data_IF_028410974247
#
_entry.id   IF_028410974247
#
_cell.length_a   1.000
_cell.length_b   1.000
_cell.length_c   1.000
_cell.angle_alpha   90.00
_cell.angle_beta   90.00
_cell.angle_gamma   90.00
#
_symmetry.space_group_name_H-M   'P 1'
#
loop_
_entity.id
_entity.type
_entity.pdbx_description
1 polymer ?
#
# COMPACT_ATOMS: atom_id res chain seq x y z
N UNK A 1 0.94 11.47 -19.57
CA UNK A 1 1.08 12.53 -18.76
C UNK A 1 -0.16 12.84 -18.01
N UNK A 2 0.47 13.33 -16.62
CA UNK A 2 -0.36 13.19 -15.66
C UNK A 2 -0.89 14.69 -15.62
N UNK A 3 -2.28 14.77 -15.37
CA UNK A 3 -2.92 16.27 -14.95
C UNK A 3 -2.24 17.46 -14.12
N UNK A 4 -1.95 18.26 -14.12
CA UNK A 4 -1.09 19.38 -12.64
C UNK A 4 -1.73 19.05 -11.52
N UNK A 5 -3.36 19.01 -11.32
CA UNK A 5 -3.99 18.85 -10.23
C UNK A 5 -3.62 17.01 -9.97
N UNK A 6 -3.38 16.12 -10.76
CA UNK A 6 -3.24 14.97 -9.96
C UNK A 6 -1.37 14.44 -9.50
N UNK A 7 -0.39 15.60 -10.32
CA UNK A 7 0.59 15.78 -9.71
C UNK A 7 0.75 16.09 -8.50
N UNK A 8 -0.02 17.54 -8.22
CA UNK A 8 -0.15 17.81 -7.00
C UNK A 8 -0.29 16.86 -5.89
N UNK A 9 -1.79 16.34 -6.28
CA UNK A 9 -2.37 15.50 -5.18
C UNK A 9 -1.44 14.29 -5.15
N UNK A 10 -0.42 14.08 -6.09
CA UNK A 10 0.48 12.86 -5.81
C UNK A 10 1.15 13.13 -4.66
N UNK A 11 2.11 14.36 -5.29
CA UNK A 11 2.85 14.64 -4.57
C UNK A 11 2.70 15.17 -2.78
N UNK A 12 1.43 15.69 -2.56
CA UNK A 12 0.54 16.06 -1.29
C UNK A 12 0.93 14.48 -0.72
N UNK A 13 0.71 13.34 -1.62
CA UNK A 13 0.40 11.79 -0.90
C UNK A 13 1.33 11.51 -0.60
N UNK A 14 2.36 11.46 -1.20
CA UNK A 14 4.06 11.44 -0.86
C UNK A 14 4.05 11.65 0.40
N UNK A 15 4.13 13.14 0.53
CA UNK A 15 4.77 13.73 2.09
C UNK A 15 4.13 13.31 2.90
N UNK A 16 2.44 12.80 3.05
CA UNK A 16 1.52 12.76 3.88
C UNK A 16 2.12 10.84 4.53
N UNK A 17 2.28 10.19 3.38
CA UNK A 17 2.50 9.36 3.66
C UNK A 17 3.98 8.75 4.12
N UNK A 18 4.73 9.40 3.75
CA UNK A 18 6.36 9.38 4.43
C UNK A 18 6.28 10.01 5.43
N UNK A 19 5.73 11.27 5.96
CA UNK A 19 5.44 11.82 7.10
C UNK A 19 4.72 11.14 8.25
N UNK A 20 3.57 10.16 8.19
CA UNK A 20 2.83 8.81 8.49
C UNK A 20 4.08 7.67 9.00
N UNK A 21 4.82 7.62 7.94
CA UNK A 21 5.63 6.42 8.22
C UNK A 21 6.66 6.53 8.89
N UNK A 22 7.40 7.69 8.96
CA UNK A 22 8.51 8.05 9.51
C UNK A 22 8.08 8.24 11.27
N UNK A 23 7.10 7.86 11.51
CA UNK A 23 6.91 8.14 12.51
C UNK A 23 7.40 6.74 13.42
N UNK A 24 7.17 5.53 13.23
CA UNK A 24 7.20 4.03 12.79
C UNK A 24 6.79 3.46 13.54
N UNK A 25 6.74 2.04 14.24
CA UNK A 25 5.68 1.08 14.86
C UNK A 25 4.94 0.77 14.40
N UNK A 26 3.76 -0.02 15.30
CA UNK A 26 2.61 -0.65 14.39
C UNK A 26 1.53 0.51 14.08
N UNK A 27 1.33 0.75 13.21
CA UNK A 27 0.14 1.61 12.85
C UNK A 27 -0.20 1.36 11.45
N UNK A 28 -1.87 1.68 11.61
CA UNK A 28 -2.23 1.75 10.45
C UNK A 28 -2.81 2.79 9.38
N UNK A 29 -2.58 3.14 8.43
CA UNK A 29 -3.20 4.39 7.85
C UNK A 29 -3.76 4.10 6.64
N UNK A 30 -4.51 5.22 6.23
CA UNK A 30 -5.53 5.10 4.76
C UNK A 30 -5.50 6.12 4.02
N UNK A 31 -4.71 5.90 2.85
CA UNK A 31 -4.34 6.90 2.25
C UNK A 31 -5.30 6.93 0.81
N UNK A 32 -6.01 8.28 0.45
CA UNK A 32 -6.92 7.82 -0.81
C UNK A 32 -7.07 9.33 -1.05
N UNK A 33 -7.00 9.08 -2.68
CA UNK A 33 -6.39 9.51 -3.89
C UNK A 33 -7.87 9.14 -4.87
N UNK A 34 -8.64 10.34 -5.20
CA UNK A 34 -9.96 10.33 -5.78
C UNK A 34 -9.73 11.04 -7.34
N UNK A 35 -9.98 11.07 -8.31
CA UNK A 35 -9.83 11.53 -9.24
C UNK A 35 -11.21 10.59 -10.40
N UNK A 36 -11.33 11.51 -11.03
CA UNK A 36 -12.20 10.80 -12.52
C UNK A 36 -11.33 9.95 -13.15
N UNK A 37 -11.19 8.35 -13.52
CA UNK A 37 -10.82 8.11 -14.28
C UNK A 37 -9.81 7.71 -13.73
N UNK A 38 -9.41 7.92 -12.68
CA UNK A 38 -8.04 7.57 -12.14
C UNK A 38 -8.33 6.36 -11.53
N UNK A 39 -6.64 5.30 -12.37
CA UNK A 39 -6.32 4.32 -12.07
C UNK A 39 -4.87 4.59 -10.97
N UNK A 40 -5.40 3.28 -10.33
CA UNK A 40 -4.61 3.49 -8.41
C UNK A 40 -3.65 2.90 -9.06
N UNK A 41 -3.13 1.52 -10.11
CA UNK A 41 -2.18 1.03 -10.08
C UNK A 41 -0.66 1.41 -10.09
N UNK A 42 -0.77 2.79 -11.23
CA UNK A 42 -0.03 3.21 -11.69
C UNK A 42 0.58 4.69 -10.70
N UNK A 43 -0.36 4.64 -9.87
CA UNK A 43 -0.42 5.53 -8.50
C UNK A 43 0.76 5.03 -7.51
N UNK A 44 0.36 4.12 -7.21
CA UNK A 44 1.09 3.05 -6.54
C UNK A 44 2.52 2.68 -6.61
N UNK A 45 2.58 2.35 -7.72
CA UNK A 45 3.95 2.28 -8.45
C UNK A 45 4.93 3.23 -8.18
N UNK A 46 4.56 4.47 -8.68
CA UNK A 46 4.87 5.51 -8.70
C UNK A 46 5.35 5.86 -7.08
N UNK A 47 4.22 5.93 -6.02
CA UNK A 47 4.38 5.80 -4.77
C UNK A 47 6.01 5.03 -4.20
N UNK A 48 5.77 3.94 -4.70
CA UNK A 48 6.57 2.99 -4.09
C UNK A 48 7.51 3.44 -4.32
N UNK A 49 7.74 3.93 -5.69
CA UNK A 49 9.41 3.95 -6.11
C UNK A 49 10.27 5.12 -5.22
N UNK A 50 9.21 6.05 -5.23
CA UNK A 50 10.10 7.77 -4.12
C UNK A 50 10.02 7.29 -3.17
N UNK A 51 9.34 5.68 -2.41
CA UNK A 51 9.06 5.76 -0.98
C UNK A 51 10.67 4.55 -0.60
N UNK A 52 10.29 4.12 -1.70
CA UNK A 52 11.99 2.23 -1.27
C UNK A 52 13.48 3.06 -1.03
N UNK A 53 13.94 4.78 -1.62
CA UNK A 53 15.08 4.79 -1.04
C UNK A 53 14.76 5.23 0.35
N UNK A 54 13.85 5.88 0.86
CA UNK A 54 13.63 5.70 2.17
C UNK A 54 13.36 4.63 3.33
N UNK A 55 12.35 4.01 2.76
CA UNK A 55 11.87 2.93 3.39
C UNK A 55 12.09 1.38 2.75
N UNK A 56 13.59 0.94 2.94
CA UNK A 56 14.38 -0.45 1.66
C UNK A 56 13.24 -1.38 1.89
N UNK A 57 12.95 -1.51 3.26
CA UNK A 57 12.00 -3.10 3.27
C UNK A 57 10.47 -2.82 3.32
N UNK A 58 10.64 -1.68 2.38
CA UNK A 58 8.71 -1.63 2.07
C UNK A 58 8.29 -2.65 0.52
N UNK A 59 7.15 -3.14 0.94
CA UNK A 59 6.45 -3.91 -0.03
C UNK A 59 5.67 -3.47 -0.30
N UNK A 60 4.94 -2.83 -1.50
CA UNK A 60 3.78 -2.96 -1.97
C UNK A 60 2.91 -4.85 -2.47
N UNK A 61 1.88 -4.31 -1.89
CA UNK A 61 0.91 -5.37 -1.75
C UNK A 61 0.09 -5.54 -2.49
N UNK A 62 -0.23 -6.36 -3.45
CA UNK A 62 -1.30 -6.18 -4.35
C UNK A 62 -2.31 -7.29 -4.07
N UNK A 63 -3.78 -7.10 -4.37
CA UNK A 63 -4.57 -7.85 -3.44
C UNK A 63 -4.76 -9.09 -4.03
N UNK A 64 -4.30 -9.39 -5.27
CA UNK A 64 -4.50 -10.94 -5.95
C UNK A 64 -3.30 -11.15 -7.20
N UNK A 65 -2.87 -12.24 -7.06
CA UNK A 65 -2.19 -12.90 -8.35
C UNK A 65 -2.43 -11.71 -9.68
N UNK A 66 -3.64 -11.72 -10.19
CA UNK A 66 -3.29 -11.15 -11.55
C UNK A 66 -2.68 -9.84 -11.24
N UNK A 67 -3.50 -8.77 -10.39
CA UNK A 67 -2.54 -7.35 -10.08
C UNK A 67 -1.35 -7.49 -10.18
N UNK A 68 -0.29 -8.53 -8.77
CA UNK A 68 0.64 -8.43 -8.44
C UNK A 68 1.72 -8.49 -10.05
N UNK A 69 1.02 -9.58 -10.82
CA UNK A 69 1.78 -9.43 -11.87
C UNK A 69 1.74 -9.12 -13.12
N UNK A 70 0.69 -7.86 -12.90
CA UNK A 70 0.60 -6.88 -13.89
C UNK A 70 1.36 -5.58 -13.16
N UNK A 71 1.62 -5.52 -12.04
CA UNK A 71 2.13 -5.02 -11.42
C UNK A 71 4.06 -5.22 -11.87
N UNK A 72 4.51 -6.24 -11.32
CA UNK A 72 5.84 -6.04 -11.87
C UNK A 72 6.04 -6.29 -13.05
N UNK A 73 5.06 -6.65 -14.17
CA UNK A 73 5.38 -6.50 -15.54
C UNK A 73 5.12 -5.33 -15.95
N UNK A 74 4.40 -3.74 -15.17
CA UNK A 74 4.31 -2.95 -15.71
C UNK A 74 6.02 -1.77 -14.77
N UNK A 75 6.61 -2.36 -13.70
CA UNK A 75 7.85 -2.15 -13.16
C UNK A 75 8.53 -2.40 -12.85
N UNK A 76 9.52 -3.38 -13.52
CA UNK A 76 10.42 -4.59 -13.36
C UNK A 76 11.23 -4.33 -12.26
N UNK A 77 11.50 -2.80 -12.38
CA UNK A 77 12.57 -2.55 -11.11
C UNK A 77 12.11 -2.67 -9.55
N UNK A 78 10.62 -2.17 -9.95
CA UNK A 78 10.22 -3.07 -8.32
C UNK A 78 10.01 -3.97 -8.13
N UNK A 79 9.98 -5.31 -8.93
CA UNK A 79 9.36 -6.74 -9.23
C UNK A 79 9.64 -7.07 -7.45
N UNK A 80 11.34 -6.95 -7.03
CA UNK A 80 11.45 -7.30 -5.60
C UNK A 80 10.92 -6.98 -4.65
N UNK A 81 9.62 -5.73 -4.56
CA UNK A 81 9.23 -5.26 -3.58
C UNK A 81 7.55 -5.41 -4.16
N UNK A 82 7.28 -5.97 -4.79
CA UNK A 82 5.78 -6.04 -5.09
C UNK A 82 5.62 -7.25 -4.86
N UNK A 83 4.25 -7.81 -3.97
CA UNK A 83 3.99 -9.17 -3.55
C UNK A 83 2.46 -9.36 -3.67
N UNK A 84 2.05 -10.11 -3.34
CA UNK A 84 0.57 -10.36 -3.11
C UNK A 84 0.30 -10.54 -1.92
N UNK A 85 -1.16 -10.58 -1.13
CA UNK A 85 -1.68 -10.63 0.17
C UNK A 85 -1.55 -11.87 0.40
N UNK A 86 -1.99 -13.04 -0.03
CA UNK A 86 -1.25 -14.39 -0.09
C UNK A 86 -0.60 -14.64 0.18
N UNK A 87 0.79 -14.25 -0.76
CA UNK A 87 2.52 -14.53 -0.03
C UNK A 87 2.39 -13.92 1.19
N UNK A 88 2.06 -12.28 1.28
CA UNK A 88 2.62 -12.18 2.73
C UNK A 88 2.02 -12.86 3.45
N UNK A 89 0.87 -13.36 3.23
CA UNK A 89 0.55 -14.61 4.54
C UNK A 89 0.85 -15.57 4.49
N UNK A 90 1.44 -15.93 3.20
CA UNK A 90 2.37 -17.22 3.76
C UNK A 90 3.52 -17.21 4.67
N UNK A 91 4.17 -15.82 4.24
CA UNK A 91 5.09 -15.63 4.30
C UNK A 91 5.21 -15.90 6.30
N UNK A 92 4.04 -14.83 6.45
CA UNK A 92 3.43 -14.75 8.16
C UNK A 92 3.58 -16.15 8.97
N UNK A 93 2.98 -16.94 8.33
CA UNK A 93 2.88 -18.29 8.63
C UNK A 93 4.13 -19.34 8.95
N UNK A 94 4.47 -18.96 8.01
CA UNK A 94 6.30 -19.47 8.23
C UNK A 94 6.86 -18.68 9.62
N UNK A 95 6.95 -17.53 9.43
CA UNK A 95 8.03 -16.71 10.36
C UNK A 95 7.05 -16.44 11.93
N UNK A 96 6.15 -16.59 11.45
CA UNK A 96 5.06 -16.29 12.65
C UNK A 96 5.01 -14.12 12.91
N UNK A 97 5.10 -13.95 11.99
CA UNK A 97 4.78 -12.73 11.68
C UNK A 97 5.81 -11.84 10.64
N UNK A 98 5.31 -10.99 10.39
CA UNK A 98 6.91 -9.85 9.27
C UNK A 98 6.83 -8.72 9.45
N UNK A 99 7.33 -8.09 8.82
CA UNK A 99 7.76 -6.72 9.61
C UNK A 99 8.08 -6.05 8.38
N UNK A 100 8.48 -4.44 8.58
CA UNK A 100 8.45 -3.29 7.21
C UNK A 100 7.75 -2.88 7.23
N UNK A 101 7.56 -2.34 6.17
CA UNK A 101 6.53 -1.23 5.40
C UNK A 101 5.18 -2.10 4.39
N UNK A 102 4.38 -2.30 4.76
CA UNK A 102 3.15 -2.92 3.88
C UNK A 102 2.09 -1.44 3.21
N UNK A 103 1.88 -1.55 2.09
CA UNK A 103 1.66 -0.51 0.96
C UNK A 103 0.69 -1.45 0.47
N UNK A 104 -0.56 -1.69 1.15
CA UNK A 104 -1.67 -2.23 0.41
C UNK A 104 -2.70 -1.85 -0.70
N UNK A 105 -2.55 -2.01 -1.86
CA UNK A 105 -2.81 -0.94 -2.86
C UNK A 105 -4.62 -1.49 -3.05
N UNK A 106 -5.88 -0.88 -3.14
CA UNK A 106 -6.98 -0.88 -3.36
C UNK A 106 -7.42 -2.28 -2.92
N UNK A 107 -7.56 -2.81 -1.63
CA UNK A 107 -7.97 -3.78 -1.41
C UNK A 107 -9.88 -3.33 -1.59
N UNK A 108 -10.38 -4.29 -1.63
CA UNK A 108 -11.83 -4.66 -2.14
C UNK A 108 -12.60 -5.45 -0.45
N UNK A 109 -13.96 -4.86 -0.42
CA UNK A 109 -14.77 -5.78 0.77
C UNK A 109 -14.40 -6.68 0.53
N UNK A 110 -14.40 -7.65 -0.46
CA UNK A 110 -13.87 -9.48 -0.51
C UNK A 110 -12.37 -9.54 -0.13
N UNK A 111 -11.93 -8.46 0.32
CA UNK A 111 -10.47 -8.49 0.77
C UNK A 111 -9.96 -8.67 2.41
N UNK A 112 -11.22 -7.96 2.98
CA UNK A 112 -11.50 -7.43 4.55
C UNK A 112 -11.06 -8.38 5.67
N UNK A 113 -11.43 -9.48 5.10
CA UNK A 113 -10.64 -10.68 6.38
C UNK A 113 -9.42 -10.99 6.22
N UNK A 114 -8.84 -11.20 4.61
CA UNK A 114 -7.33 -11.60 4.49
C UNK A 114 -6.64 -10.25 5.03
N UNK A 115 -7.08 -8.77 4.59
CA UNK A 115 -6.08 -7.68 5.23
C UNK A 115 -6.13 -7.03 6.69
N UNK A 116 -7.52 -7.98 7.66
CA UNK A 116 -7.54 -7.51 8.71
C UNK A 116 -6.31 -8.82 9.36
N UNK A 117 -6.40 -9.97 8.70
CA UNK A 117 -5.41 -11.01 9.12
C UNK A 117 -3.93 -10.58 8.89
N UNK A 118 -3.41 -10.37 7.88
CA UNK A 118 -2.22 -9.71 7.66
C UNK A 118 -2.07 -8.35 8.57
N UNK A 119 -2.64 -7.43 8.67
CA UNK A 119 -2.77 -6.70 9.81
C UNK A 119 -2.16 -6.60 11.17
N UNK A 120 -2.72 -7.97 11.30
CA UNK A 120 -2.99 -8.96 12.76
C UNK A 120 -1.56 -9.06 13.63
N UNK A 121 -0.62 -9.50 12.12
CA UNK A 121 0.25 -10.37 11.92
C UNK A 121 1.82 -9.65 11.45
N UNK A 122 1.14 -8.21 11.39
CA UNK A 122 2.09 -7.47 11.01
C UNK A 122 2.97 -6.56 12.24
N UNK A 123 4.16 -6.63 11.99
CA UNK A 123 4.64 -5.78 13.40
C UNK A 123 5.17 -4.49 12.59
N UNK A 124 4.90 -3.86 11.76
CA UNK A 124 5.28 -2.49 11.14
C UNK A 124 4.04 -1.84 10.65
N UNK A 125 4.44 -0.18 10.39
CA UNK A 125 3.27 0.10 9.52
C UNK A 125 2.84 -0.09 8.57
N UNK A 126 1.40 -0.19 8.21
CA UNK A 126 0.29 -0.28 7.13
C UNK A 126 -0.11 0.80 6.36
N UNK A 127 -0.15 0.89 5.44
CA UNK A 127 -0.51 1.98 4.73
C UNK A 127 -1.68 1.11 3.91
N UNK A 128 -2.99 1.74 4.07
CA UNK A 128 -4.09 1.21 2.54
C UNK A 128 -4.20 2.37 2.10
N UNK A 129 -3.73 2.11 0.91
CA UNK A 129 -3.84 3.14 -0.66
C UNK A 129 -5.24 3.01 -1.14
N UNK A 130 -6.50 3.84 -1.27
CA UNK A 130 -7.61 3.37 -1.86
C UNK A 130 -8.31 2.35 -1.40
N UNK A 131 -8.76 2.23 -0.19
CA UNK A 131 -9.06 0.57 0.70
C UNK A 131 -10.45 1.46 0.61
N UNK A 132 -11.64 0.28 0.04
CA UNK A 132 -12.84 0.39 0.15
C UNK A 132 -13.55 -0.68 1.13
N UNK A 133 -13.00 -0.72 2.47
CA UNK A 133 -13.13 -1.32 3.38
C UNK A 133 -13.55 -0.66 4.50
N UNK A 134 -15.36 -0.62 4.00
CA UNK A 134 -16.18 0.23 5.62
C UNK A 134 -15.87 -0.10 6.65
N UNK A 135 -15.59 -1.21 7.32
CA UNK A 135 -15.02 -0.97 8.73
C UNK A 135 -13.51 -0.87 8.95
N UNK A 136 -12.75 -0.81 8.13
CA UNK A 136 -11.39 -1.71 8.38
C UNK A 136 -10.39 -0.55 8.87
N UNK A 137 -10.81 0.66 8.42
CA UNK A 137 -9.93 2.27 8.57
C UNK A 137 -9.87 2.47 9.61
N UNK A 138 -10.22 1.51 10.74
CA UNK A 138 -10.53 2.47 12.42
C UNK A 138 -8.89 2.82 12.69
N UNK A 139 -9.40 4.33 13.25
CA UNK A 139 -8.47 4.88 13.85
C UNK A 139 -7.53 4.89 13.21
N UNK A 140 -7.55 4.97 12.01
CA UNK A 140 -6.04 5.83 10.72
C UNK A 140 -6.41 7.03 10.35
N UNK A 141 -6.04 8.31 10.43
CA UNK A 141 -6.44 9.37 9.64
C UNK A 141 -6.37 9.13 7.76
N UNK A 142 -6.96 9.55 7.18
CA UNK A 142 -7.29 9.86 5.67
C UNK A 142 -5.90 10.99 5.69
N UNK A 143 -5.00 10.61 5.10
CA UNK A 143 -3.97 11.52 4.59
C UNK A 143 -3.96 11.86 2.97
N UNK A 144 -4.96 11.57 2.05
CA UNK A 144 -4.83 12.72 0.99
C UNK A 144 -6.57 11.87 0.26
N UNK A 145 -6.75 13.29 -0.48
CA UNK A 145 -7.95 12.52 -1.39
C UNK A 145 -7.49 13.20 -2.92
#
# INVERSE_FOLDING_TARGET
MLPADLRTAEAELLTAVAAALAKGGRQRWTAELRFEGLRILPVALRLSAALLPRFSDLRLVCPDAGATALAKRDAPDLAPAITSLGDVQRLQQADGGSDGVLLIVAPTPADYDDVERTCGQHRGPVVLLNGRLEDAAVGIGTVAR
#
